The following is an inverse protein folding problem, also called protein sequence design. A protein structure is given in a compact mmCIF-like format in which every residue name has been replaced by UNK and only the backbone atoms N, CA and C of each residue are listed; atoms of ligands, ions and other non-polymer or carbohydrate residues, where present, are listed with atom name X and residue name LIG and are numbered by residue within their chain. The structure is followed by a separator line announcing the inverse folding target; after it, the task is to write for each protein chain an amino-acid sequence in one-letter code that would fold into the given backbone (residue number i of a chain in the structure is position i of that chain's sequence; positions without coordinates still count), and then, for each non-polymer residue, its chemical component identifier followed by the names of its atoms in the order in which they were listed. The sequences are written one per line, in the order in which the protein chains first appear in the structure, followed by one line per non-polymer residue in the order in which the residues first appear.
data_IF_300081247451
#
_entry.id   IF_300081247451
#
_cell.length_a   1.000
_cell.length_b   1.000
_cell.length_c   1.000
_cell.angle_alpha   90.00
_cell.angle_beta   90.00
_cell.angle_gamma   90.00
#
_symmetry.space_group_name_H-M   'P 1'
#
loop_
_entity.id
_entity.type
_entity.pdbx_description
1 polymer ?
#
# COMPACT_ATOMS: atom_id res chain seq x y z
N UNK A 1 -21.34 67.07 18.72
CA UNK A 1 -21.86 65.69 19.44
C UNK A 1 -22.44 64.76 18.35
N UNK A 2 -22.45 63.36 18.53
CA UNK A 2 -22.69 62.36 17.68
C UNK A 2 -22.33 61.87 16.50
N UNK A 3 -21.55 61.05 15.88
CA UNK A 3 -21.00 59.64 16.14
C UNK A 3 -22.45 58.95 15.44
N UNK A 4 -21.47 57.56 14.28
CA UNK A 4 -21.49 57.01 14.00
C UNK A 4 -22.40 56.62 12.54
N UNK A 5 -22.52 55.81 11.53
CA UNK A 5 -21.82 54.68 11.41
C UNK A 5 -21.25 54.16 10.38
N UNK A 6 -20.21 53.56 10.11
CA UNK A 6 -19.61 52.44 9.60
C UNK A 6 -20.65 51.37 8.89
N UNK A 7 -20.83 51.41 7.87
CA UNK A 7 -21.31 50.15 7.18
C UNK A 7 -20.34 49.24 6.39
N UNK A 8 -19.91 48.74 7.19
CA UNK A 8 -18.89 47.16 6.29
C UNK A 8 -19.56 46.44 5.76
N UNK A 9 -19.51 46.64 4.50
CA UNK A 9 -19.70 45.03 3.15
C UNK A 9 -19.00 44.53 3.43
N UNK A 10 -18.85 43.46 4.11
CA UNK A 10 -17.87 41.74 3.88
C UNK A 10 -18.74 40.79 3.71
N UNK A 11 -18.06 40.76 1.99
CA UNK A 11 -18.76 39.49 1.77
C UNK A 11 -17.72 38.02 2.19
N UNK A 12 -18.63 37.32 3.04
CA UNK A 12 -18.21 36.41 3.64
C UNK A 12 -18.68 34.91 2.20
N UNK A 13 -17.61 34.65 1.69
CA UNK A 13 -17.71 33.83 0.73
C UNK A 13 -17.28 32.17 1.98
N UNK A 14 -18.82 31.52 2.34
CA UNK A 14 -18.54 30.30 3.32
C UNK A 14 -18.99 29.61 2.07
N UNK A 15 -16.93 29.25 1.91
CA UNK A 15 -16.59 27.41 1.57
C UNK A 15 -17.28 26.31 2.35
N UNK A 16 -18.67 26.18 2.08
CA UNK A 16 -19.53 24.96 2.73
C UNK A 16 -18.20 23.34 2.33
N UNK A 17 -17.16 23.10 2.28
CA UNK A 17 -16.77 21.90 2.38
C UNK A 17 -17.51 21.08 2.91
N UNK A 18 -18.69 20.82 1.98
CA UNK A 18 -19.17 19.19 2.35
C UNK A 18 -18.65 18.22 2.27
N UNK A 19 -17.80 18.12 3.51
CA UNK A 19 -17.43 16.65 4.06
C UNK A 19 -18.59 15.20 3.76
N UNK A 20 -18.32 14.54 2.34
CA UNK A 20 -18.33 13.75 1.81
C UNK A 20 -18.65 12.34 3.62
N UNK A 21 -19.13 12.48 4.44
CA UNK A 21 -19.33 11.32 5.42
C UNK A 21 -20.14 10.70 4.96
N UNK A 22 -20.30 9.83 3.88
CA UNK A 22 -20.46 8.67 3.38
C UNK A 22 -20.81 7.53 4.24
N UNK A 23 -21.93 7.05 5.44
CA UNK A 23 -21.84 5.69 5.65
C UNK A 23 -21.47 4.60 5.05
N UNK A 24 -20.28 3.83 4.60
CA UNK A 24 -20.09 2.84 3.92
C UNK A 24 -20.96 1.96 4.73
N UNK A 25 -21.84 0.89 3.99
CA UNK A 25 -22.78 0.46 4.34
C UNK A 25 -22.29 -0.82 3.95
N UNK A 26 -21.86 -1.86 5.51
CA UNK A 26 -20.90 -3.03 4.82
C UNK A 26 -22.05 -4.44 5.07
N UNK A 27 -23.17 -4.23 4.60
CA UNK A 27 -24.06 -4.98 4.67
C UNK A 27 -24.53 -5.84 3.56
N UNK A 28 -23.60 -6.31 2.64
CA UNK A 28 -23.64 -7.12 1.51
C UNK A 28 -21.75 -7.62 1.56
N UNK A 29 -21.17 -8.26 2.64
CA UNK A 29 -20.33 -9.01 2.95
C UNK A 29 -20.67 -9.92 3.45
N UNK A 30 -20.31 -11.46 2.63
CA UNK A 30 -20.07 -12.42 3.24
C UNK A 30 -18.97 -13.12 3.94
N UNK A 31 -19.21 -13.65 4.94
CA UNK A 31 -17.85 -13.47 6.27
C UNK A 31 -17.34 -14.69 6.34
N UNK A 32 -18.53 -15.55 5.43
CA UNK A 32 -18.54 -17.17 5.38
C UNK A 32 -16.70 -17.13 4.42
N UNK A 33 -16.98 -16.73 3.23
CA UNK A 33 -15.99 -16.78 2.43
C UNK A 33 -14.19 -16.00 2.89
N UNK A 34 -14.60 -15.25 3.76
CA UNK A 34 -13.24 -14.47 4.45
C UNK A 34 -12.58 -14.93 5.22
N UNK A 35 -12.50 -16.39 5.56
CA UNK A 35 -11.54 -17.34 6.17
C UNK A 35 -12.09 -16.79 7.80
N UNK A 36 -11.69 -17.98 8.97
CA UNK A 36 -11.86 -17.90 10.08
C UNK A 36 -11.89 -16.76 10.65
N UNK A 37 -10.51 -15.63 10.86
CA UNK A 37 -9.73 -14.38 11.69
C UNK A 37 -10.70 -13.47 11.09
N UNK A 38 -11.71 -13.29 10.17
CA UNK A 38 -12.15 -12.16 9.96
C UNK A 38 -13.69 -12.12 10.80
N UNK A 39 -14.26 -10.57 11.21
CA UNK A 39 -15.04 -10.54 11.89
C UNK A 39 -15.55 -8.74 11.13
N UNK A 40 -16.79 -8.93 11.48
CA UNK A 40 -17.35 -7.81 11.05
C UNK A 40 -16.33 -6.44 11.52
N UNK A 41 -16.01 -6.74 12.60
CA UNK A 41 -15.70 -5.28 13.48
C UNK A 41 -13.68 -5.33 12.70
N UNK A 42 -13.27 -6.35 12.25
CA UNK A 42 -11.69 -6.24 11.61
C UNK A 42 -11.54 -5.72 10.42
N UNK A 43 -12.82 -6.37 9.48
CA UNK A 43 -13.11 -6.16 7.78
C UNK A 43 -13.43 -4.55 7.66
N UNK A 44 -14.21 -3.75 8.86
CA UNK A 44 -14.27 -2.75 8.49
C UNK A 44 -13.14 -1.51 9.14
N UNK A 45 -12.15 -1.88 9.58
CA UNK A 45 -11.03 -1.39 9.99
C UNK A 45 -10.13 -1.90 9.09
N UNK A 46 -10.01 -3.10 8.48
CA UNK A 46 -9.18 -3.40 6.81
C UNK A 46 -9.73 -2.32 5.84
N UNK A 47 -11.12 -2.34 5.41
CA UNK A 47 -11.67 -1.02 4.88
C UNK A 47 -11.42 0.46 4.76
N UNK A 48 -11.45 0.73 5.78
CA UNK A 48 -10.91 2.33 6.49
C UNK A 48 -9.01 2.12 6.00
N UNK A 49 -8.23 0.88 6.05
CA UNK A 49 -6.95 1.20 5.98
C UNK A 49 -6.93 1.13 4.60
N UNK A 50 -7.64 0.15 4.03
CA UNK A 50 -7.07 0.11 2.49
C UNK A 50 -7.63 1.29 1.63
N UNK A 51 -8.93 2.08 2.15
CA UNK A 51 -9.20 3.34 1.38
C UNK A 51 -8.27 4.23 1.44
N UNK A 52 -7.93 3.98 2.58
CA UNK A 52 -6.84 5.60 2.88
C UNK A 52 -5.24 4.82 1.82
N UNK A 53 -4.84 3.88 2.09
CA UNK A 53 -4.04 3.35 1.11
C UNK A 53 -3.78 3.32 -0.73
N UNK A 54 -5.27 2.65 -0.74
CA UNK A 54 -5.74 2.88 -2.35
C UNK A 54 -6.05 4.13 -2.59
N UNK A 55 -6.22 5.11 -1.81
CA UNK A 55 -6.50 6.52 -2.18
C UNK A 55 -7.98 6.18 -3.19
N UNK A 56 -8.84 5.51 -2.10
CA UNK A 56 -10.26 4.93 -3.04
C UNK A 56 -11.53 5.19 -2.47
N UNK A 57 -12.15 6.18 -3.13
CA UNK A 57 -13.28 6.74 -1.46
C UNK A 57 -15.03 5.36 -2.28
N UNK A 58 -14.70 4.56 -3.24
CA UNK A 58 -15.62 4.25 -3.36
C UNK A 58 -15.62 2.52 -2.75
N UNK A 59 -16.72 2.03 -2.38
CA UNK A 59 -15.93 0.52 -1.82
C UNK A 59 -15.34 -0.17 -2.26
N UNK A 60 -14.40 -0.71 -1.67
CA UNK A 60 -13.52 -1.80 -2.00
C UNK A 60 -13.90 -3.26 -2.03
N UNK A 61 -13.95 -3.89 -2.90
CA UNK A 61 -14.21 -5.46 -2.91
C UNK A 61 -13.05 -6.44 -2.32
N UNK A 62 -13.07 -7.22 -1.48
CA UNK A 62 -12.25 -8.05 -1.01
C UNK A 62 -12.14 -9.11 -1.73
N UNK A 63 -10.95 -10.08 -1.45
CA UNK A 63 -10.68 -11.21 -2.09
C UNK A 63 -9.80 -11.99 -0.45
N UNK A 64 -10.39 -13.11 -0.11
CA UNK A 64 -9.41 -13.64 0.70
C UNK A 64 -8.27 -14.56 -0.08
N UNK A 65 -7.50 -14.61 -0.45
CA UNK A 65 -5.88 -15.54 -0.24
C UNK A 65 -5.35 -16.43 0.57
N UNK A 66 -6.24 -16.50 1.82
CA UNK A 66 -5.81 -17.82 2.78
C UNK A 66 -4.64 -17.21 3.16
N UNK A 67 -4.42 -18.35 4.64
CA UNK A 67 -3.28 -17.84 5.67
C UNK A 67 -3.19 -16.32 6.74
N UNK A 68 -4.95 -16.12 6.66
CA UNK A 68 -4.92 -14.55 7.12
C UNK A 68 -4.95 -13.26 6.23
N UNK A 69 -4.59 -13.14 4.55
CA UNK A 69 -4.46 -12.50 3.88
C UNK A 69 -5.81 -12.31 3.09
N UNK A 70 -5.44 -11.00 2.99
CA UNK A 70 -6.62 -10.15 2.16
C UNK A 70 -6.14 -9.19 1.26
N UNK A 71 -6.64 -9.61 -0.21
CA UNK A 71 -6.88 -8.56 -1.15
C UNK A 71 -7.45 -7.72 -1.28
N UNK A 72 -7.72 -6.09 -1.27
CA UNK A 72 -8.71 -5.02 -1.31
C UNK A 72 -8.61 -4.73 -3.06
N UNK A 73 -9.46 -4.47 -3.46
CA UNK A 73 -9.68 -3.90 -5.34
C UNK A 73 -10.25 -3.22 -5.05
N UNK A 74 -10.57 -1.94 -5.82
CA UNK A 74 -11.06 -0.52 -6.36
C UNK A 74 -10.33 0.18 -6.70
N UNK A 75 -11.29 1.07 -7.37
CA UNK A 75 -10.21 2.19 -8.09
C UNK A 75 -9.06 1.90 -9.22
N UNK A 76 -9.25 0.86 -10.05
CA UNK A 76 -8.17 0.93 -10.87
C UNK A 76 -7.13 0.13 -9.90
N UNK A 77 -6.73 0.14 -8.72
CA UNK A 77 -5.70 -0.48 -7.73
C UNK A 77 -6.30 -1.57 -7.04
N UNK A 78 -4.70 -2.08 -6.74
CA UNK A 78 -5.16 -3.21 -5.87
C UNK A 78 -4.26 -3.32 -4.09
N UNK A 79 -4.63 -3.63 -3.43
CA UNK A 79 -3.32 -3.88 -2.04
C UNK A 79 -3.43 -4.91 -1.20
N UNK A 80 -2.38 -5.70 -0.91
CA UNK A 80 -2.25 -6.82 -0.20
C UNK A 80 -2.72 -6.83 1.40
N UNK A 81 -3.28 -7.21 2.32
CA UNK A 81 -3.57 -7.19 3.76
C UNK A 81 -3.04 -8.07 4.48
N UNK A 82 -1.96 -8.58 5.51
CA UNK A 82 -2.06 -9.39 6.41
C UNK A 82 -2.91 -9.25 7.80
N UNK A 83 -3.66 -9.62 8.27
CA UNK A 83 -4.40 -9.74 9.56
C UNK A 83 -3.10 -10.48 10.46
N UNK A 84 -2.49 -10.23 11.54
CA UNK A 84 -1.75 -10.35 12.23
C UNK A 84 -2.46 -10.13 14.05
N UNK A 85 -2.35 -11.50 14.88
CA UNK A 85 -3.00 -11.75 15.91
C UNK A 85 -1.74 -11.69 17.50
N UNK A 86 -1.47 -11.05 18.01
CA UNK A 86 -0.78 -11.70 18.91
C UNK A 86 -1.24 -11.29 20.89
N UNK A 87 -1.46 -12.04 21.23
CA UNK A 87 -2.69 -12.18 22.38
C UNK A 87 -3.47 -11.09 22.57
N UNK A 88 -4.64 -11.73 22.17
CA UNK A 88 -5.59 -11.02 21.81
C UNK A 88 -6.03 -9.59 21.08
N UNK A 89 -4.38 -9.61 20.55
CA UNK A 89 -4.79 -7.88 19.73
C UNK A 89 -4.67 -8.28 18.16
N UNK A 90 -5.31 -7.89 17.42
CA UNK A 90 -5.05 -8.54 15.60
C UNK A 90 -4.86 -7.07 15.40
N UNK A 91 -4.01 -6.94 14.80
CA UNK A 91 -3.28 -5.43 13.80
C UNK A 91 -3.41 -5.93 12.21
N UNK A 92 -4.01 -4.88 11.01
CA UNK A 92 -3.59 -5.08 10.04
C UNK A 92 -2.11 -4.64 9.56
N UNK A 93 -1.50 -5.75 8.47
CA UNK A 93 -0.28 -5.44 8.37
C UNK A 93 -0.99 -4.43 6.74
N UNK A 94 -0.05 -3.40 6.70
CA UNK A 94 -0.28 -3.13 5.09
C UNK A 94 0.14 -3.38 3.96
N UNK A 95 0.09 -3.25 2.53
CA UNK A 95 0.88 -3.81 2.04
C UNK A 95 2.27 -2.66 1.39
N UNK A 96 3.10 -3.79 1.87
CA UNK A 96 4.93 -3.25 1.33
C UNK A 96 4.75 -2.45 0.24
N UNK A 97 4.07 -2.68 -0.78
CA UNK A 97 4.77 -1.84 -2.05
C UNK A 97 4.12 -0.71 -2.25
N UNK A 98 3.01 -0.21 -1.19
CA UNK A 98 3.13 1.29 -1.13
C UNK A 98 3.75 1.92 -0.49
N UNK A 99 4.77 1.33 0.14
CA UNK A 99 5.78 1.92 1.21
C UNK A 99 6.90 1.84 -0.18
N UNK A 100 7.02 0.72 -1.22
CA UNK A 100 8.01 0.62 -2.09
C UNK A 100 8.08 1.32 -3.41
N UNK A 101 6.57 2.18 -3.72
CA UNK A 101 6.55 2.71 -4.47
C UNK A 101 7.25 4.33 -4.02
N UNK A 102 7.10 4.89 -3.25
CA UNK A 102 8.14 5.60 -2.18
C UNK A 102 9.60 5.68 -3.11
N UNK A 103 9.87 4.68 -2.43
CA UNK A 103 11.37 4.34 -2.32
C UNK A 103 12.42 4.28 -3.95
N UNK A 104 11.29 3.09 -4.41
CA UNK A 104 11.82 2.49 -5.65
C UNK A 104 11.62 3.76 -6.76
N UNK A 105 10.11 4.57 -6.56
CA UNK A 105 10.28 5.90 -7.18
C UNK A 105 9.05 5.02 -8.42
N UNK A 106 8.56 4.10 -8.60
CA UNK A 106 8.02 3.51 -9.45
C UNK A 106 6.67 3.10 -9.02
N UNK A 107 5.74 2.70 -9.92
CA UNK A 107 4.00 2.44 -9.62
C UNK A 107 3.76 1.62 -9.01
N UNK A 108 3.07 1.42 -7.89
CA UNK A 108 3.09 -0.08 -7.25
C UNK A 108 2.77 -1.14 -7.83
N UNK A 109 1.79 -0.64 -9.32
CA UNK A 109 1.73 -1.96 -9.84
C UNK A 109 2.96 -2.71 -10.42
N UNK A 110 3.75 -1.99 -10.81
CA UNK A 110 4.74 -2.53 -11.70
C UNK A 110 6.12 -3.45 -10.14
N UNK A 111 5.69 -3.30 -9.47
CA UNK A 111 6.21 -3.74 -8.09
C UNK A 111 5.55 -5.21 -7.46
N UNK A 112 6.47 -6.10 -7.74
CA UNK A 112 6.17 -7.32 -7.47
C UNK A 112 6.87 -7.75 -5.40
N UNK A 113 6.53 -7.82 -4.76
CA UNK A 113 6.75 -8.38 -2.99
C UNK A 113 6.75 -9.82 -3.03
N UNK A 114 7.91 -10.08 -2.17
CA UNK A 114 8.12 -11.46 -2.06
C UNK A 114 8.82 -11.65 -0.84
N UNK A 115 8.01 -12.31 0.21
CA UNK A 115 8.39 -12.70 1.30
C UNK A 115 9.12 -13.47 1.66
N UNK A 116 10.95 -12.94 2.04
CA UNK A 116 11.95 -13.32 2.01
C UNK A 116 12.09 -14.41 3.63
N UNK A 117 10.65 -13.89 4.78
CA UNK A 117 11.31 -14.57 6.08
C UNK A 117 9.68 -14.27 6.66
N UNK A 118 9.61 -14.11 7.70
CA UNK A 118 8.24 -13.98 8.48
C UNK A 118 8.45 -12.09 8.56
N UNK A 119 9.41 -11.65 8.86
CA UNK A 119 9.34 -10.24 9.18
C UNK A 119 9.71 -9.40 8.07
N UNK A 120 10.82 -9.96 7.07
CA UNK A 120 11.33 -9.43 6.00
C UNK A 120 10.37 -9.94 4.63
N UNK A 121 10.31 -8.64 3.74
CA UNK A 121 9.76 -8.98 2.46
C UNK A 121 10.80 -8.06 1.28
N UNK A 122 11.39 -8.99 0.10
CA UNK A 122 11.91 -7.94 -0.56
C UNK A 122 10.79 -7.97 -1.67
N UNK A 123 11.00 -6.34 -2.43
CA UNK A 123 10.50 -5.77 -3.38
C UNK A 123 11.31 -5.16 -4.59
N UNK A 124 10.68 -6.17 -5.38
CA UNK A 124 11.03 -5.51 -7.19
C UNK A 124 10.24 -5.05 -7.89
N UNK A 125 11.12 -4.12 -8.84
CA UNK A 125 10.07 -3.49 -10.31
C UNK A 125 11.16 -2.93 -10.65
N UNK A 126 10.42 -2.26 -12.02
CA UNK A 126 11.51 -1.03 -12.60
C UNK A 126 12.96 -0.66 -12.54
N UNK A 127 13.65 -1.95 -12.46
CA UNK A 127 15.18 -2.24 -12.50
C UNK A 127 15.73 -1.97 -11.02
N UNK A 128 15.07 -1.73 -10.02
CA UNK A 128 15.57 -1.45 -8.62
C UNK A 128 14.82 -2.59 -7.62
N UNK A 129 15.84 -2.56 -6.78
CA UNK A 129 14.99 -3.27 -5.73
C UNK A 129 15.37 -3.32 -4.05
N UNK A 130 14.53 -3.38 -3.14
CA UNK A 130 14.85 -3.08 -2.03
C UNK A 130 14.22 -4.61 -1.08
N UNK A 131 14.75 -4.35 0.15
CA UNK A 131 14.22 -5.15 1.21
C UNK A 131 13.93 -4.20 2.72
N UNK A 132 12.23 -4.90 3.08
CA UNK A 132 11.93 -4.27 4.03
C UNK A 132 11.33 -5.16 5.15
N UNK A 133 12.12 -4.55 6.46
CA UNK A 133 11.34 -5.30 7.49
C UNK A 133 10.66 -5.06 8.36
N UNK A 134 9.36 -5.99 8.50
CA UNK A 134 7.87 -5.32 9.27
C UNK A 134 8.33 -5.10 11.03
N UNK A 135 8.06 -3.87 11.59
CA UNK A 135 8.33 -3.71 12.84
C UNK A 135 7.02 -3.46 13.30
N UNK A 136 6.98 -4.55 14.28
CA UNK A 136 4.98 -4.33 15.37
C UNK A 136 5.69 -2.98 16.76
N UNK A 137 4.82 -1.97 16.89
CA UNK A 137 4.31 -1.52 17.56
C UNK A 137 3.53 -1.90 18.67
N UNK A 138 3.09 -1.24 19.98
CA UNK A 138 2.17 -1.10 20.59
C UNK A 138 0.46 -1.00 20.05
N UNK A 139 0.37 -0.19 19.08
CA UNK A 139 -0.77 0.07 18.56
C UNK A 139 -0.78 -0.22 16.91
N UNK A 140 0.29 -1.38 16.13
CA UNK A 140 0.23 -1.49 14.89
C UNK A 140 1.63 -1.99 14.22
N UNK A 141 1.38 -2.32 13.19
CA UNK A 141 3.03 -2.78 12.52
C UNK A 141 3.23 -1.67 10.83
N UNK A 142 4.32 -1.41 10.86
CA UNK A 142 4.96 -0.84 10.19
C UNK A 142 5.97 -1.41 9.14
N UNK A 143 5.83 -1.41 7.92
CA UNK A 143 7.51 -1.12 6.84
C UNK A 143 8.40 -0.46 7.47
N UNK A 144 9.63 -0.50 7.32
CA UNK A 144 11.34 0.34 7.48
C UNK A 144 12.09 -0.53 6.26
N UNK A 145 12.77 0.61 5.27
CA UNK A 145 13.53 -0.14 4.56
C UNK A 145 14.97 -0.75 5.55
N UNK A 146 14.54 -2.23 4.92
CA UNK A 146 16.29 -2.72 5.65
C UNK A 146 17.45 -2.63 4.61
N UNK A 147 17.82 -2.31 3.72
CA UNK A 147 18.74 -2.08 3.16
C UNK A 147 18.35 -0.77 1.99
N UNK A 148 19.78 -0.43 1.78
CA UNK A 148 19.63 0.62 0.17
C UNK A 148 18.92 -0.25 -0.95
N UNK A 149 17.95 0.96 -1.58
CA UNK A 149 17.74 0.41 -2.86
C UNK A 149 18.77 0.38 -4.04
N UNK A 150 18.62 -1.10 -3.73
CA UNK A 150 19.27 -2.04 -5.63
C UNK A 150 18.70 -1.53 -6.89
N UNK A 151 20.03 -1.32 -7.96
CA UNK A 151 19.42 -1.08 -9.03
C UNK A 151 20.35 -2.42 -9.63
N UNK A 152 19.28 -2.99 -10.42
CA UNK A 152 19.84 -4.43 -11.01
C UNK A 152 20.40 -4.11 -12.44
N UNK A 153 21.83 -4.24 -11.94
CA UNK A 153 22.81 -3.95 -13.28
C UNK A 153 22.59 -4.54 -14.45
N UNK A 154 22.33 -3.74 -15.14
CA UNK A 154 22.08 -4.42 -16.76
C UNK A 154 23.02 -5.60 -16.81
N UNK A 155 23.20 -6.40 -17.48
CA UNK A 155 24.32 -7.25 -17.54
C UNK A 155 25.06 -7.00 -18.48
N UNK A 156 26.27 -6.70 -18.32
CA UNK A 156 27.37 -6.35 -19.16
C UNK A 156 27.50 -6.94 -20.49
N UNK A 157 27.33 -6.94 -21.44
CA UNK A 157 27.52 -7.54 -22.78
C UNK A 157 28.82 -8.43 -22.88
N UNK A 158 28.93 -9.51 -22.66
CA UNK A 158 29.64 -10.34 -22.70
C UNK A 158 30.99 -10.07 -23.80
N UNK A 159 32.14 -10.20 -23.63
CA UNK A 159 33.04 -10.42 -24.86
C UNK A 159 32.84 -11.08 -25.68
N UNK A 160 32.40 -10.91 -26.74
CA UNK A 160 32.30 -11.71 -27.61
C UNK A 160 33.87 -12.43 -28.08
N UNK A 161 33.64 -13.80 -28.01
CA UNK A 161 35.06 -14.37 -28.15
C UNK A 161 36.00 -13.87 -29.51
N UNK A 162 36.50 -13.13 -29.30
CA UNK A 162 37.36 -13.03 -30.68
C UNK A 162 38.05 -14.47 -31.39
N UNK A 163 36.92 -14.70 -32.31
CA UNK A 163 37.79 -16.20 -33.34
C UNK A 163 38.92 -15.53 -33.26
N UNK A 164 40.22 -16.36 -33.09
CA UNK A 164 41.90 -16.24 -33.82
C UNK A 164 41.42 -16.64 -35.70
N UNK A 165 41.52 -15.15 -36.34
CA UNK A 165 41.65 -15.54 -37.67
C UNK A 165 43.24 -16.24 -38.06
N UNK A 166 42.85 -17.47 -38.90
CA UNK A 166 44.10 -17.67 -39.27
C UNK A 166 44.98 -17.29 -39.99
N UNK A 167 46.08 -17.15 -40.01
CA UNK A 167 46.86 -16.77 -40.69
C UNK A 167 47.35 -17.25 -41.66
N UNK A 168 47.17 -17.94 -42.94
CA UNK A 168 47.62 -18.10 -43.90
C UNK A 168 49.07 -17.36 -44.70
N UNK A 169 50.13 -18.32 -44.65
CA UNK A 169 51.28 -18.14 -45.00
C UNK A 169 51.42 -19.34 -45.95
#
# INVERSE_FOLDING_TARGET
MNLIRLSLVGVGVALLVSGCGGRRRNSKVDFSQMGPSINAKRYANLEKIAAKDLKCDVELTPQYLGENQYQMIGCNTEGVYELRCVVGQCSWIPDVRVHAEFDLGCAKQDLQATKLDRVTTGVVGCGKRATYRLLGARYGYSWVLNSMVAQDETPAPSPKDEVPQPTNL
#
